data_IF_152372712910
#
_entry.id   IF_152372712910
#
_cell.length_a   1.000
_cell.length_b   1.000
_cell.length_c   1.000
_cell.angle_alpha   90.00
_cell.angle_beta   90.00
_cell.angle_gamma   90.00
#
_symmetry.space_group_name_H-M   'P 1'
#
loop_
_entity.id
_entity.type
_entity.pdbx_description
1 polymer ?
#
# COMPACT_ATOMS: atom_id res chain seq x y z
N UNK A 1 -22.74 20.62 23.59
CA UNK A 1 -21.89 21.23 22.68
C UNK A 1 -21.14 19.44 22.29
N UNK A 2 -21.70 19.08 21.00
CA UNK A 2 -21.43 18.54 20.22
C UNK A 2 -20.08 17.42 20.67
N UNK A 3 -20.99 16.22 20.12
CA UNK A 3 -20.12 14.92 19.49
C UNK A 3 -19.18 14.48 18.68
N UNK A 4 -18.04 16.09 19.30
CA UNK A 4 -16.92 16.56 17.79
C UNK A 4 -15.56 15.57 18.53
N UNK A 5 -15.69 14.47 18.85
CA UNK A 5 -14.00 13.80 18.90
C UNK A 5 -13.97 12.40 18.67
N UNK A 6 -14.86 11.78 17.62
CA UNK A 6 -15.04 10.56 16.75
C UNK A 6 -14.37 10.77 15.35
N UNK A 7 -14.98 11.89 14.91
CA UNK A 7 -14.79 11.98 13.16
C UNK A 7 -14.24 12.85 12.52
N UNK A 8 -12.76 13.63 13.92
CA UNK A 8 -11.72 14.34 13.11
C UNK A 8 -10.41 13.78 13.82
N UNK A 9 -10.11 12.11 13.17
CA UNK A 9 -9.10 11.92 13.26
C UNK A 9 -8.41 11.72 11.47
N UNK A 10 -9.45 11.92 10.66
CA UNK A 10 -9.29 11.48 9.29
C UNK A 10 -8.49 13.05 8.91
N UNK A 11 -8.30 14.43 9.55
CA UNK A 11 -8.40 15.55 8.82
C UNK A 11 -6.29 15.16 8.29
N UNK A 12 -5.75 14.32 9.38
CA UNK A 12 -4.62 14.44 9.76
C UNK A 12 -3.29 13.02 9.38
N UNK A 13 -3.94 12.34 8.78
CA UNK A 13 -3.23 10.92 8.56
C UNK A 13 -2.82 10.99 7.38
N UNK A 14 -1.41 10.91 7.53
CA UNK A 14 -0.77 10.37 6.11
C UNK A 14 -1.11 9.25 5.62
N UNK A 15 -1.52 8.25 6.58
CA UNK A 15 -1.65 7.01 5.86
C UNK A 15 -2.42 6.50 5.14
N UNK A 16 -3.78 7.63 5.39
CA UNK A 16 -5.25 7.59 4.72
C UNK A 16 -5.24 8.32 3.76
N UNK A 17 -4.75 9.77 3.76
CA UNK A 17 -4.13 10.60 2.32
C UNK A 17 -3.74 9.47 1.23
N UNK A 18 -2.50 8.95 1.42
CA UNK A 18 -1.92 8.22 0.73
C UNK A 18 -2.49 7.06 0.14
N UNK A 19 -3.46 6.61 0.96
CA UNK A 19 -4.44 5.03 0.82
C UNK A 19 -5.29 5.66 -0.08
N UNK A 20 -6.27 6.81 0.30
CA UNK A 20 -7.12 7.69 -0.94
C UNK A 20 -6.53 8.26 -2.04
N UNK A 21 -5.08 8.39 -2.27
CA UNK A 21 -4.44 9.05 -3.43
C UNK A 21 -3.87 7.72 -4.13
N UNK A 22 -3.23 6.94 -3.61
CA UNK A 22 -2.12 6.13 -4.36
C UNK A 22 -2.69 4.51 -4.13
N UNK A 23 -3.85 4.35 -3.63
CA UNK A 23 -4.42 3.32 -3.27
C UNK A 23 -6.17 2.74 -4.65
N UNK A 24 -6.20 1.73 -4.90
CA UNK A 24 -7.31 1.21 -5.89
C UNK A 24 -7.67 -0.24 -5.47
N UNK A 25 -9.16 -0.36 -5.56
CA UNK A 25 -9.60 -1.76 -6.09
C UNK A 25 -8.94 -2.08 -6.66
N UNK A 26 -9.13 -3.36 -6.72
CA UNK A 26 -8.27 -4.69 -8.01
C UNK A 26 -9.23 -4.99 -8.75
N UNK A 27 -8.77 -4.72 -9.85
CA UNK A 27 -9.92 -4.81 -10.77
C UNK A 27 -10.03 -6.34 -11.21
N UNK A 28 -11.62 -6.75 -10.86
CA UNK A 28 -11.67 -7.98 -10.88
C UNK A 28 -11.57 -8.54 -9.89
N UNK A 29 -10.89 -8.45 -8.66
CA UNK A 29 -10.67 -9.09 -7.65
C UNK A 29 -9.62 -10.06 -7.38
N UNK A 30 -8.94 -10.12 -8.47
CA UNK A 30 -7.76 -10.71 -9.04
C UNK A 30 -6.58 -10.30 -8.68
N UNK A 31 -5.90 -10.83 -8.23
CA UNK A 31 -4.33 -10.20 -8.00
C UNK A 31 -3.33 -10.93 -8.88
N UNK A 32 -2.86 -9.57 -10.33
CA UNK A 32 -2.61 -10.12 -11.22
C UNK A 32 -0.89 -9.33 -11.48
N UNK A 33 -0.67 -8.35 -10.55
CA UNK A 33 0.52 -8.02 -10.26
C UNK A 33 1.58 -8.34 -8.91
N UNK A 34 2.61 -7.82 -8.99
CA UNK A 34 3.53 -8.25 -7.75
C UNK A 34 3.68 -7.41 -6.98
N UNK A 35 2.75 -6.54 -6.37
CA UNK A 35 2.51 -5.39 -5.79
C UNK A 35 2.36 -5.65 -4.50
N UNK A 36 3.41 -6.23 -3.54
CA UNK A 36 3.55 -6.58 -2.33
C UNK A 36 3.08 -5.85 -1.05
N UNK A 37 2.35 -6.19 0.11
CA UNK A 37 2.22 -5.31 1.37
C UNK A 37 3.84 -4.12 1.33
N UNK A 38 5.07 -4.52 1.53
CA UNK A 38 6.35 -4.36 1.10
C UNK A 38 6.50 -3.25 0.41
N UNK A 39 6.35 -3.55 -1.05
CA UNK A 39 6.07 -2.30 -2.17
C UNK A 39 4.93 -1.40 -1.38
N UNK A 40 4.13 -1.51 -1.30
CA UNK A 40 2.90 -0.67 -1.03
C UNK A 40 3.41 0.43 0.30
N UNK A 41 4.54 0.33 1.10
CA UNK A 41 4.74 0.54 1.64
C UNK A 41 6.45 1.35 1.42
N UNK A 42 6.89 0.85 0.87
CA UNK A 42 8.29 1.73 0.19
C UNK A 42 7.85 2.71 -0.63
N UNK A 43 6.53 2.76 -1.60
CA UNK A 43 5.56 3.73 -2.05
C UNK A 43 5.26 4.86 -1.29
N UNK A 44 4.46 4.30 -0.09
CA UNK A 44 3.93 5.27 0.88
C UNK A 44 5.54 6.05 1.71
N UNK A 45 6.55 5.24 2.18
CA UNK A 45 7.92 6.42 2.38
C UNK A 45 8.11 7.46 1.56
N UNK A 46 8.23 6.93 0.14
CA UNK A 46 8.34 8.32 -0.79
C UNK A 46 7.27 8.93 -0.56
N UNK A 47 6.34 8.84 -1.16
CA UNK A 47 4.69 9.68 -0.71
C UNK A 47 4.91 10.54 0.43
N UNK A 48 5.67 10.25 1.47
CA UNK A 48 5.74 10.99 2.31
C UNK A 48 7.38 11.96 2.55
N UNK A 49 8.55 11.79 1.78
CA UNK A 49 9.10 12.53 1.22
C UNK A 49 9.02 13.72 0.36
N UNK A 50 7.66 13.49 -0.34
CA UNK A 50 7.29 14.68 -0.84
C UNK A 50 6.22 15.28 -0.26
N UNK A 51 5.17 14.62 0.36
CA UNK A 51 3.85 15.59 0.96
C UNK A 51 4.25 15.29 2.36
N UNK A 52 4.96 14.83 3.56
CA UNK A 52 4.91 15.07 4.93
C UNK A 52 6.72 14.97 5.21
N UNK A 53 7.40 16.17 4.64
CA UNK A 53 8.63 16.20 5.37
C UNK A 53 9.63 15.16 5.65
N UNK A 54 9.25 13.94 4.39
CA UNK A 54 9.88 12.58 4.90
C UNK A 54 9.59 11.67 5.91
N UNK A 55 9.05 12.01 6.87
CA UNK A 55 8.36 11.66 8.06
C UNK A 55 7.60 10.48 7.63
N UNK A 56 7.41 8.90 7.59
CA UNK A 56 6.88 8.38 7.55
C UNK A 56 6.19 7.43 8.73
N UNK A 57 5.55 7.21 8.93
CA UNK A 57 4.97 5.93 10.21
C UNK A 57 5.62 4.40 10.02
N UNK A 58 5.89 3.85 10.97
CA UNK A 58 6.53 2.39 11.44
C UNK A 58 5.34 1.32 9.84
N UNK A 59 6.38 0.59 9.69
CA UNK A 59 5.38 -0.72 8.85
C UNK A 59 4.29 -1.41 10.07
N UNK A 60 4.57 -1.32 10.99
CA UNK A 60 3.07 -1.55 11.64
C UNK A 60 2.16 -0.58 11.86
N UNK A 61 2.43 0.88 12.14
CA UNK A 61 1.52 1.51 12.28
C UNK A 61 0.59 1.75 11.04
N UNK A 62 1.63 2.00 10.15
CA UNK A 62 0.99 1.93 9.28
C UNK A 62 -0.03 0.91 8.23
N UNK A 63 0.42 -0.48 8.53
CA UNK A 63 -1.04 -1.69 7.95
C UNK A 63 -1.80 -1.51 9.20
N UNK A 64 -1.51 -1.24 10.60
CA UNK A 64 -2.73 -1.27 11.71
C UNK A 64 -3.81 -0.29 10.93
N UNK A 65 -3.25 1.09 10.64
CA UNK A 65 -3.90 2.30 10.68
C UNK A 65 -5.19 1.97 9.41
N UNK A 66 -4.55 1.21 8.10
CA UNK A 66 -5.01 0.51 6.85
C UNK A 66 -6.28 -0.57 7.52
N UNK A 67 -5.86 -1.18 8.14
CA UNK A 67 -6.78 -2.45 8.61
C UNK A 67 -8.46 -1.72 9.94
N UNK A 68 -7.73 -0.60 10.76
CA UNK A 68 -8.67 0.06 10.98
C UNK A 68 -9.55 1.06 10.07
N UNK A 69 -9.41 2.00 9.28
CA UNK A 69 -9.78 2.70 8.12
C UNK A 69 -10.74 1.45 7.47
N UNK A 70 -10.65 0.26 7.19
CA UNK A 70 -11.23 -0.75 6.22
C UNK A 70 -12.26 -1.59 7.01
N UNK A 71 -12.30 -1.30 8.83
CA UNK A 71 -12.51 -1.80 9.39
C UNK A 71 -12.50 -3.77 9.72
N UNK A 72 -11.45 -3.78 9.65
CA UNK A 72 -10.52 -5.02 9.13
C UNK A 72 -9.79 -5.20 10.18
N UNK A 73 -8.97 -6.51 9.87
CA UNK A 73 -7.23 -7.18 10.54
C UNK A 73 -6.42 -7.20 9.40
N UNK A 74 -5.20 -7.10 10.37
CA UNK A 74 -4.29 -7.24 9.17
C UNK A 74 -3.86 -8.93 8.50
N UNK A 75 -4.28 -9.54 9.17
CA UNK A 75 -4.15 -11.00 8.22
C UNK A 75 -5.59 -11.02 7.35
N UNK A 76 -6.50 -10.59 7.51
CA UNK A 76 -7.69 -10.56 7.01
C UNK A 76 -7.94 -10.07 5.90
N UNK A 77 -7.06 -8.91 5.39
CA UNK A 77 -6.59 -7.65 4.39
C UNK A 77 -5.54 -8.06 3.74
N UNK A 78 -5.16 -9.58 4.11
CA UNK A 78 -3.75 -9.61 3.15
C UNK A 78 -3.67 -11.19 3.16
N UNK A 79 -2.73 -11.45 2.14
CA UNK A 79 -2.31 -12.90 1.57
C UNK A 79 -1.28 -13.46 1.43
N UNK A 80 -0.66 -14.31 1.61
CA UNK A 80 0.53 -15.13 1.14
C UNK A 80 0.55 -15.55 -0.04
N UNK A 81 1.92 -14.95 -0.92
CA UNK A 81 1.69 -15.63 -2.51
C UNK A 81 2.90 -15.98 -2.08
N UNK A 82 3.74 -16.63 -3.28
CA UNK A 82 5.46 -17.06 -4.02
C UNK A 82 6.11 -15.69 -3.82
N UNK A 83 5.81 -14.86 -3.92
CA UNK A 83 7.40 -13.31 -3.74
C UNK A 83 6.75 -12.62 -2.24
N UNK A 84 5.51 -12.91 -1.64
CA UNK A 84 5.40 -12.35 -0.73
C UNK A 84 4.12 -12.04 -0.18
N UNK A 85 3.83 -11.26 1.04
CA UNK A 85 2.51 -10.59 1.36
C UNK A 85 1.81 -9.67 0.35
N UNK A 86 0.51 -9.68 0.36
CA UNK A 86 0.12 -8.59 -0.54
C UNK A 86 -1.55 -8.43 0.12
N UNK A 87 -1.80 -7.59 -0.19
CA UNK A 87 -3.39 -6.96 0.33
C UNK A 87 -4.08 -7.62 -1.12
N UNK A 88 -5.26 -8.16 -0.46
CA UNK A 88 -6.45 -9.19 -1.03
C UNK A 88 -6.77 -8.06 -2.48
N UNK A 89 -7.62 -7.01 -1.90
CA UNK A 89 -8.66 -6.07 -2.78
C UNK A 89 -8.28 -4.79 -3.55
N UNK A 90 -6.76 -4.73 -2.89
CA UNK A 90 -6.37 -3.56 -3.00
C UNK A 90 -4.93 -3.39 -4.26
N UNK A 91 -4.57 -2.42 -4.43
CA UNK A 91 -3.27 -2.35 -4.92
C UNK A 91 -2.89 -1.20 -5.22
N UNK A 92 -1.74 -0.67 -5.87
CA UNK A 92 -1.40 1.00 -6.04
C UNK A 92 -2.24 1.10 -7.25
N UNK A 93 -2.79 2.18 -7.58
CA UNK A 93 -2.62 2.82 -8.97
C UNK A 93 -1.85 2.90 -10.01
N UNK A 94 -2.18 2.97 -11.05
CA UNK A 94 -0.97 2.91 -11.96
C UNK A 94 -0.08 4.04 -12.22
N UNK A 95 -1.21 5.25 -11.48
CA UNK A 95 -0.34 6.52 -11.75
C UNK A 95 0.72 6.81 -10.36
N UNK A 96 0.44 6.60 -9.24
CA UNK A 96 1.33 5.74 -8.08
C UNK A 96 2.38 4.99 -8.28
N UNK A 97 1.85 3.94 -8.88
CA UNK A 97 3.37 2.77 -9.65
C UNK A 97 4.37 3.76 -10.67
N UNK A 98 3.91 4.61 -11.55
CA UNK A 98 4.67 5.33 -11.99
C UNK A 98 5.77 6.39 -11.72
N UNK A 99 4.76 6.93 -10.55
CA UNK A 99 5.36 8.18 -9.79
C UNK A 99 6.35 8.16 -9.19
N UNK A 100 6.16 6.78 -8.72
CA UNK A 100 7.16 6.52 -7.26
C UNK A 100 7.87 5.05 -7.68
N UNK A 101 8.08 4.82 -9.18
CA UNK A 101 8.81 3.73 -10.08
C UNK A 101 9.85 3.60 -9.31
N UNK A 102 10.92 4.21 -9.08
CA UNK A 102 12.35 4.01 -8.00
C UNK A 102 12.09 3.00 -7.47
N UNK A 103 10.86 3.67 -5.91
CA UNK A 103 10.55 3.02 -4.82
C UNK A 103 9.59 1.72 -5.14
N UNK A 104 8.88 2.13 -5.93
CA UNK A 104 8.06 0.18 -6.48
C UNK A 104 9.10 -0.64 -6.80
N UNK A 105 9.80 -0.12 -7.97
CA UNK A 105 10.17 -1.48 -8.77
C UNK A 105 9.14 -1.76 -9.99
N UNK A 106 9.21 -2.86 -10.29
CA UNK A 106 8.50 -3.49 -11.47
C UNK A 106 7.70 -4.45 -11.26
N UNK A 107 6.69 -4.48 -11.81
CA UNK A 107 5.44 -5.65 -11.92
C UNK A 107 5.99 -6.72 -12.68
N UNK A 108 7.42 -6.76 -13.17
CA UNK A 108 8.05 -8.12 -14.07
C UNK A 108 8.00 -9.40 -13.81
N UNK A 109 7.36 -10.71 -14.81
CA UNK A 109 7.27 -11.89 -14.60
C UNK A 109 8.78 -12.08 -13.95
N UNK A 110 9.16 -13.28 -13.57
CA UNK A 110 10.01 -14.77 -12.85
C UNK A 110 11.38 -13.85 -14.08
N UNK A 111 12.25 -13.60 -13.39
CA UNK A 111 13.52 -13.17 -14.05
C UNK A 111 14.04 -14.52 -14.25
N UNK A 112 13.80 -15.11 -15.68
CA UNK A 112 14.71 -16.20 -16.33
C UNK A 112 15.62 -16.65 -15.66
N UNK A 113 15.42 -17.49 -14.37
CA UNK A 113 16.42 -18.66 -14.66
C UNK A 113 16.18 -19.79 -15.42
N UNK A 114 16.51 -20.02 -16.82
CA UNK A 114 17.04 -21.26 -17.50
C UNK A 114 17.62 -20.59 -19.10
N UNK A 115 18.84 -20.41 -18.38
CA UNK A 115 19.88 -20.21 -19.23
C UNK A 115 21.24 -20.52 -18.77
N UNK A 116 21.21 -21.68 -18.07
CA UNK A 116 23.20 -22.38 -18.84
C UNK A 116 22.45 -23.82 -19.32
N UNK A 117 22.82 -24.20 -20.55
CA UNK A 117 22.71 -25.33 -20.78
C UNK A 117 24.36 -25.78 -20.58
#
# INVERSE_FOLDING_TARGET
MSAARADYQHENSTVISFWSECMEKRSGGKIRDNCTTGKVYDVYKAWCADNNHGYAKTAKEFRTEIAEHLNTTVPDMTTRRAQGMVYKDYTLTNDAKQQYAKAYGYDGAEFLSAASS
#
